data_IF_702829238564
#
_entry.id   IF_702829238564
#
_cell.length_a   1.000
_cell.length_b   1.000
_cell.length_c   1.000
_cell.angle_alpha   90.00
_cell.angle_beta   90.00
_cell.angle_gamma   90.00
#
_symmetry.space_group_name_H-M   'P 1'
#
loop_
_entity.id
_entity.type
_entity.pdbx_description
1 polymer ?
#
# COMPACT_ATOMS: atom_id res chain seq x y z
N UNK A 1 -13.13 10.29 -2.42
CA UNK A 1 -11.74 9.63 -1.93
C UNK A 1 -11.21 10.15 0.07
N UNK A 2 -10.98 11.76 -0.20
CA UNK A 2 -10.60 12.12 1.11
C UNK A 2 -11.67 11.37 2.62
N UNK A 3 -12.93 11.71 2.38
CA UNK A 3 -13.34 11.14 3.54
C UNK A 3 -13.37 9.80 3.77
N UNK A 4 -12.72 8.60 2.57
CA UNK A 4 -12.40 7.34 2.63
C UNK A 4 -11.57 7.02 3.39
N UNK A 5 -10.31 7.89 3.15
CA UNK A 5 -9.05 7.88 3.82
C UNK A 5 -9.31 8.45 5.19
N UNK A 6 -10.09 9.23 5.52
CA UNK A 6 -9.69 9.85 7.21
C UNK A 6 -10.68 8.71 8.08
N UNK A 7 -11.93 8.02 7.43
CA UNK A 7 -12.79 7.18 7.90
C UNK A 7 -12.03 5.08 8.14
N UNK A 8 -11.18 5.26 7.48
CA UNK A 8 -9.96 4.13 7.11
C UNK A 8 -9.29 4.14 8.32
N UNK A 9 -7.98 5.42 7.55
CA UNK A 9 -6.95 5.82 7.89
C UNK A 9 -6.72 6.26 9.72
N UNK A 10 -7.90 7.05 9.72
CA UNK A 10 -7.74 7.98 10.96
C UNK A 10 -6.94 9.15 10.31
N UNK A 11 -7.16 9.83 9.74
CA UNK A 11 -6.44 11.23 8.65
C UNK A 11 -6.94 11.67 7.52
N UNK A 12 -6.44 12.98 7.67
CA UNK A 12 -6.72 13.88 6.10
C UNK A 12 -5.63 13.74 5.76
N UNK A 13 -5.35 13.27 4.08
CA UNK A 13 -4.19 13.84 3.27
C UNK A 13 -3.76 15.24 2.77
N UNK A 14 -3.20 15.44 3.34
CA UNK A 14 -2.71 17.11 2.53
C UNK A 14 -2.65 17.33 0.93
N UNK A 15 -2.10 16.37 0.46
CA UNK A 15 -2.07 16.16 -0.98
C UNK A 15 -2.96 14.97 -1.23
N UNK A 16 -4.18 15.46 -1.78
CA UNK A 16 -5.08 14.20 -2.13
C UNK A 16 -4.97 14.00 -3.53
N UNK A 17 -4.05 14.35 -4.27
CA UNK A 17 -4.19 14.21 -5.78
C UNK A 17 -2.42 12.97 -5.86
N UNK A 18 -1.59 12.62 -4.62
CA UNK A 18 -1.04 11.39 -4.38
C UNK A 18 -1.63 10.37 -4.66
N UNK A 19 -2.86 10.30 -3.50
CA UNK A 19 -3.71 9.35 -3.16
C UNK A 19 -4.75 8.76 -4.40
N UNK A 20 -5.17 9.48 -5.55
CA UNK A 20 -5.65 9.90 -6.80
C UNK A 20 -4.40 9.04 -7.54
N UNK A 21 -3.71 9.30 -7.88
CA UNK A 21 -2.37 9.31 -8.68
C UNK A 21 -2.05 7.13 -7.96
N UNK A 22 -2.26 6.93 -6.67
CA UNK A 22 -2.24 5.51 -6.57
C UNK A 22 -3.15 4.58 -6.77
N UNK A 23 -4.31 5.06 -7.39
CA UNK A 23 -5.13 4.30 -7.80
C UNK A 23 -5.39 4.16 -9.36
N UNK A 24 -4.42 5.22 -10.17
CA UNK A 24 -4.54 5.24 -11.68
C UNK A 24 -3.22 3.97 -12.49
N UNK A 25 -4.07 2.90 -12.33
CA UNK A 25 -3.78 1.65 -12.80
C UNK A 25 -3.08 2.03 -14.35
N UNK A 26 -2.09 1.72 -14.82
CA UNK A 26 -1.23 2.18 -16.18
C UNK A 26 -2.26 1.32 -17.83
N UNK A 27 -2.75 0.82 -18.01
CA UNK A 27 -3.90 0.41 -18.74
C UNK A 27 -5.54 1.69 -18.73
N UNK A 28 -5.10 2.40 -17.42
CA UNK A 28 -6.06 3.51 -17.83
C UNK A 28 -5.32 5.45 -17.87
N UNK A 29 -4.08 4.82 -17.99
CA UNK A 29 -3.13 6.19 -18.16
C UNK A 29 -3.07 6.49 -19.89
N UNK A 30 -3.37 7.70 -19.86
CA UNK A 30 -3.41 8.50 -21.00
C UNK A 30 -1.97 8.84 -21.37
N UNK A 31 -1.40 8.53 -22.91
CA UNK A 31 0.24 9.14 -23.00
C UNK A 31 0.00 10.63 -23.01
N UNK A 32 1.21 10.88 -21.97
CA UNK A 32 1.18 12.77 -22.43
C UNK A 32 1.91 13.05 -23.21
N UNK A 33 2.35 14.21 -23.99
CA UNK A 33 4.05 14.63 -24.68
C UNK A 33 4.72 14.13 -23.85
N UNK A 34 5.90 13.31 -25.17
CA UNK A 34 6.95 13.01 -23.83
C UNK A 34 7.02 11.39 -23.88
N UNK A 35 5.47 10.83 -24.30
CA UNK A 35 6.00 9.19 -24.23
C UNK A 35 5.48 8.89 -22.82
N UNK A 36 5.52 9.49 -21.80
CA UNK A 36 5.16 9.36 -20.06
C UNK A 36 4.20 8.92 -20.05
N UNK A 37 3.84 7.90 -19.05
CA UNK A 37 2.34 7.73 -19.19
C UNK A 37 2.30 8.17 -17.57
N UNK A 38 0.83 8.93 -17.14
CA UNK A 38 0.72 9.38 -15.48
C UNK A 38 -0.20 7.82 -15.09
N UNK A 39 0.78 6.97 -14.82
CA UNK A 39 0.04 6.23 -13.89
C UNK A 39 0.83 5.85 -12.23
N UNK A 40 0.38 4.91 -12.15
CA UNK A 40 0.77 4.78 -10.19
C UNK A 40 1.70 3.88 -10.15
N UNK A 41 2.82 3.42 -11.53
CA UNK A 41 4.10 2.66 -11.47
C UNK A 41 5.36 3.37 -10.16
N UNK A 42 5.47 4.20 -10.78
CA UNK A 42 6.43 4.89 -9.76
C UNK A 42 6.02 5.01 -8.41
N UNK A 43 4.45 5.13 -7.97
CA UNK A 43 4.10 5.11 -6.27
C UNK A 43 4.00 3.56 -6.15
N UNK A 44 4.05 3.21 -6.79
CA UNK A 44 3.92 1.39 -6.34
C UNK A 44 5.53 0.85 -6.06
N UNK A 45 6.42 1.02 -7.14
CA UNK A 45 8.05 1.22 -6.53
C UNK A 45 8.43 1.57 -5.26
N UNK A 46 8.30 3.12 -5.39
CA UNK A 46 8.59 3.62 -3.40
C UNK A 46 7.97 3.58 -2.81
N UNK A 47 6.24 2.72 -2.54
CA UNK A 47 5.82 2.18 -2.10
C UNK A 47 6.14 0.67 -1.44
N UNK A 48 6.55 -0.32 -2.39
CA UNK A 48 7.69 -1.62 -2.38
C UNK A 48 8.16 -1.60 -1.48
N UNK A 49 9.16 -0.78 -2.08
CA UNK A 49 10.32 -0.23 -1.18
C UNK A 49 10.31 0.33 0.29
N UNK A 50 9.56 1.05 1.04
CA UNK A 50 8.85 1.42 1.89
C UNK A 50 8.26 0.13 2.73
N UNK A 51 7.52 -0.47 2.33
CA UNK A 51 6.75 -1.84 2.70
C UNK A 51 8.31 -2.77 3.38
N UNK A 52 8.90 -2.66 2.55
CA UNK A 52 9.96 -3.71 2.90
C UNK A 52 10.72 -3.41 3.96
N UNK A 53 10.92 -1.86 3.76
CA UNK A 53 11.95 -1.52 4.81
C UNK A 53 11.30 -2.10 6.35
N UNK A 54 10.36 -1.00 6.01
CA UNK A 54 8.95 -1.34 7.28
C UNK A 54 9.16 -2.55 8.06
N UNK A 55 8.53 -3.80 7.48
CA UNK A 55 8.65 -5.14 7.69
C UNK A 55 9.81 -5.57 8.38
N UNK A 56 10.91 -5.03 7.52
CA UNK A 56 12.44 -5.55 7.89
C UNK A 56 12.39 -5.24 9.19
N UNK A 57 12.76 -3.97 9.04
CA UNK A 57 13.01 -3.83 10.24
C UNK A 57 12.11 -3.69 12.14
N UNK A 58 10.94 -3.84 11.79
CA UNK A 58 9.69 -4.88 12.79
C UNK A 58 10.06 -6.49 13.08
N UNK A 59 10.45 -7.29 11.57
CA UNK A 59 11.12 -8.36 12.20
C UNK A 59 11.61 -8.68 12.89
N UNK A 60 13.46 -7.71 12.22
CA UNK A 60 14.35 -7.66 12.98
C UNK A 60 14.47 -7.19 14.90
N UNK A 61 13.53 -6.98 14.94
CA UNK A 61 13.43 -5.77 16.59
C UNK A 61 12.62 -6.94 17.33
N UNK A 62 11.60 -7.51 16.59
CA UNK A 62 10.15 -8.51 17.22
C UNK A 62 11.22 -10.11 17.17
N UNK A 63 12.05 -10.02 16.36
CA UNK A 63 12.83 -12.00 16.27
C UNK A 63 14.05 -11.78 16.66
N UNK A 64 14.86 -10.73 17.99
CA UNK A 64 16.15 -10.53 17.82
C UNK A 64 17.15 -11.88 17.83
N UNK A 65 16.50 -12.83 18.08
CA UNK A 65 17.39 -14.27 18.17
C UNK A 65 17.12 -15.18 16.55
N UNK A 66 16.38 -14.56 16.19
CA UNK A 66 16.14 -15.43 14.88
C UNK A 66 17.33 -15.60 13.70
N UNK A 67 17.68 -16.31 12.73
CA UNK A 67 18.45 -16.11 11.75
C UNK A 67 17.47 -15.36 10.53
N UNK A 68 18.95 -14.76 9.47
CA UNK A 68 18.63 -14.14 8.47
C UNK A 68 17.25 -14.50 7.48
N UNK A 69 17.92 -16.43 7.40
CA UNK A 69 16.70 -16.90 6.43
C UNK A 69 15.08 -16.68 7.04
N UNK A 70 14.95 -17.02 8.47
CA UNK A 70 13.60 -16.91 8.85
C UNK A 70 13.26 -15.44 8.95
N UNK A 71 13.69 -14.29 9.13
CA UNK A 71 13.62 -13.42 8.59
C UNK A 71 13.05 -13.21 7.22
N UNK A 72 13.79 -13.38 6.02
CA UNK A 72 13.59 -13.32 5.08
C UNK A 72 12.46 -14.05 4.57
N UNK A 73 12.35 -15.21 4.86
CA UNK A 73 11.08 -16.25 4.85
C UNK A 73 9.91 -15.36 5.22
N UNK A 74 9.91 -15.07 6.63
CA UNK A 74 8.57 -14.11 6.87
C UNK A 74 8.47 -13.06 6.33
N UNK A 75 9.47 -12.58 6.24
CA UNK A 75 8.81 -11.08 5.33
C UNK A 75 8.60 -11.24 4.15
N UNK A 76 8.92 -12.43 3.22
CA UNK A 76 8.50 -12.91 1.81
C UNK A 76 6.88 -13.08 2.40
N UNK A 77 6.20 -14.03 2.80
CA UNK A 77 5.15 -14.14 3.65
C UNK A 77 3.84 -13.46 3.48
N UNK A 78 4.53 -11.97 4.80
CA UNK A 78 3.79 -10.78 4.81
C UNK A 78 3.33 -9.61 3.65
N UNK A 79 4.68 -9.55 2.69
CA UNK A 79 4.64 -8.87 1.52
C UNK A 79 4.37 -9.40 0.51
N UNK A 80 4.02 -10.78 0.38
CA UNK A 80 3.34 -11.39 -0.87
C UNK A 80 2.37 -10.52 -1.48
N UNK A 81 2.17 -10.78 -2.75
CA UNK A 81 1.31 -10.61 -3.64
C UNK A 81 0.00 -11.03 -2.93
N UNK A 82 -0.34 -12.40 -3.08
CA UNK A 82 -1.64 -12.75 -2.26
C UNK A 82 -2.10 -12.00 -1.06
N UNK A 83 -0.66 -12.04 0.17
CA UNK A 83 -0.96 -10.73 1.80
C UNK A 83 -1.45 -9.36 1.45
N UNK A 84 -1.09 -9.14 0.47
CA UNK A 84 -1.42 -7.96 0.03
C UNK A 84 -2.60 -7.48 -0.41
N UNK A 85 -3.18 -8.67 -1.57
CA UNK A 85 -4.04 -8.63 -2.12
C UNK A 85 -5.55 -8.46 -1.33
N UNK A 86 -4.92 -9.67 -0.25
CA UNK A 86 -6.39 -9.84 1.00
C UNK A 86 -6.50 -8.85 1.92
N UNK A 87 -5.25 -8.03 2.14
CA UNK A 87 -5.53 -6.64 2.52
C UNK A 87 -5.72 -5.59 2.23
N UNK A 88 -5.67 -5.23 0.72
CA UNK A 88 -6.20 -4.23 0.60
C UNK A 88 -7.97 -4.68 0.16
N UNK A 89 -8.12 -5.91 0.29
CA UNK A 89 -9.79 -5.71 0.34
C UNK A 89 -10.11 -5.79 1.74
N UNK A 90 -9.79 -6.30 2.65
CA UNK A 90 -9.75 -5.97 4.12
C UNK A 90 -10.04 -4.57 4.18
N UNK A 91 -9.23 -3.47 3.99
CA UNK A 91 -9.39 -2.00 3.35
C UNK A 91 -10.26 -1.26 2.80
N UNK A 92 -10.93 -2.26 1.84
CA UNK A 92 -11.87 -1.96 0.90
C UNK A 92 -11.22 -1.12 -0.03
N UNK A 93 -10.09 -1.10 -0.77
CA UNK A 93 -9.31 -0.12 -1.58
C UNK A 93 -10.39 -0.26 -3.12
N UNK A 94 -10.75 -1.53 -2.91
CA UNK A 94 -11.52 -1.66 -4.51
C UNK A 94 -12.75 -1.32 -4.16
N UNK A 95 -13.16 -0.89 -2.76
CA UNK A 95 -14.01 0.36 -3.06
C UNK A 95 -14.36 2.10 -3.35
N UNK A 96 -13.01 2.02 -2.59
CA UNK A 96 -12.65 3.54 -2.50
C UNK A 96 -12.35 3.92 -4.01
N UNK A 97 -11.76 2.88 -4.87
CA UNK A 97 -11.66 3.24 -6.68
C UNK A 97 -13.01 3.35 -6.76
N UNK A 98 -13.87 2.22 -6.84
CA UNK A 98 -15.28 2.41 -7.19
C UNK A 98 -16.36 3.56 -7.27
N UNK A 99 -16.10 4.34 -6.05
CA UNK A 99 -16.19 5.58 -5.43
C UNK A 99 -16.26 7.08 -6.39
N UNK A 100 -14.95 6.88 -6.70
CA UNK A 100 -14.02 7.80 -7.39
C UNK A 100 -14.24 8.11 -8.63
N UNK A 101 -14.07 7.32 -9.52
CA UNK A 101 -14.01 6.63 -10.67
C UNK A 101 -15.73 6.26 -11.20
N UNK A 102 -16.71 5.92 -10.75
CA UNK A 102 -17.67 5.96 -11.42
C UNK A 102 -18.14 4.03 -12.08
N UNK A 103 -16.58 3.53 -12.48
CA UNK A 103 -16.13 2.16 -12.96
C UNK A 103 -16.06 1.03 -11.95
N UNK A 104 -17.07 0.03 -12.40
CA UNK A 104 -17.29 -1.40 -11.26
C UNK A 104 -15.44 -1.48 -11.68
N UNK A 105 -14.58 -1.51 -10.86
CA UNK A 105 -13.36 -2.38 -10.85
C UNK A 105 -13.34 -3.71 -10.76
N UNK A 106 -13.94 -4.45 -11.91
CA UNK A 106 -13.81 -5.41 -11.58
C UNK A 106 -12.09 -6.06 -12.03
N UNK A 107 -11.13 -6.31 -10.98
CA UNK A 107 -10.33 -7.69 -11.52
C UNK A 107 -9.24 -7.58 -10.39
N UNK A 108 -9.30 -9.20 -10.33
CA UNK A 108 -8.43 -9.39 -9.09
C UNK A 108 -6.73 -9.07 -8.94
N UNK A 109 -6.26 -8.08 -9.81
CA UNK A 109 -5.11 -8.01 -9.54
C UNK A 109 -4.09 -6.42 -9.13
N UNK A 110 -5.51 -5.61 -9.22
CA UNK A 110 -5.09 -4.23 -8.79
C UNK A 110 -4.60 -3.89 -7.39
N UNK A 111 -5.21 -4.77 -6.42
CA UNK A 111 -5.48 -4.59 -5.00
C UNK A 111 -3.88 -4.03 -4.53
N UNK A 112 -2.95 -5.58 -4.37
CA UNK A 112 -1.50 -5.29 -4.38
C UNK A 112 -0.90 -3.83 -4.64
N UNK A 113 -1.26 -4.03 -6.00
CA UNK A 113 -0.24 -2.56 -6.64
C UNK A 113 -0.43 -1.12 -5.93
N UNK A 114 -2.00 -1.54 -5.65
CA UNK A 114 -2.88 0.06 -5.31
C UNK A 114 -2.48 0.50 -4.26
N UNK A 115 -2.58 -0.86 -3.30
CA UNK A 115 -1.63 -0.77 -1.59
C UNK A 115 -0.49 -0.31 -1.58
N UNK A 116 0.74 -1.01 -2.47
CA UNK A 116 1.89 -0.64 -2.48
C UNK A 116 1.89 0.86 -2.87
N UNK A 117 1.16 1.80 -3.90
CA UNK A 117 1.21 2.95 -4.42
C UNK A 117 0.49 3.64 -3.25
N UNK A 118 -0.25 3.34 -2.72
CA UNK A 118 -0.90 4.09 -1.45
C UNK A 118 -0.23 4.10 -0.43
N UNK A 119 1.09 3.04 -0.21
CA UNK A 119 2.06 3.65 1.30
C UNK A 119 2.90 4.63 0.30
N UNK A 120 3.59 4.63 -0.99
CA UNK A 120 4.39 5.07 -1.40
C UNK A 120 3.74 7.26 -1.40
N UNK A 121 1.95 7.14 -1.35
CA UNK A 121 1.65 7.91 -1.57
C UNK A 121 1.56 8.54 -0.20
N UNK A 122 1.23 8.05 1.25
CA UNK A 122 1.45 8.14 2.24
C UNK A 122 2.87 8.66 2.91
N UNK A 123 3.74 8.16 2.50
CA UNK A 123 4.91 8.32 2.45
C UNK A 123 5.62 9.46 1.99
N UNK A 124 5.08 9.56 0.81
CA UNK A 124 5.14 11.30 0.28
C UNK A 124 4.27 12.04 1.19
N UNK A 125 3.26 12.25 1.64
CA UNK A 125 2.04 13.09 2.12
C UNK A 125 2.82 13.36 4.00
N UNK A 126 3.03 12.38 4.26
CA UNK A 126 3.10 12.23 5.95
C UNK A 126 4.39 11.54 5.99
N UNK A 127 5.44 11.60 5.50
CA UNK A 127 7.14 11.01 5.83
C UNK A 127 6.80 9.17 6.86
N UNK A 128 8.35 8.83 6.51
CA UNK A 128 8.54 7.59 7.06
C UNK A 128 7.74 7.54 8.20
N UNK A 129 7.61 7.84 10.00
CA UNK A 129 7.17 7.89 10.78
C UNK A 129 5.78 7.20 10.94
N UNK A 130 4.55 8.27 10.31
CA UNK A 130 3.43 8.28 9.84
C UNK A 130 3.09 7.27 9.53
N UNK A 131 3.89 6.50 7.95
CA UNK A 131 3.74 5.71 7.24
C UNK A 131 3.67 3.82 7.83
N UNK A 132 4.95 4.14 8.53
CA UNK A 132 5.39 2.87 9.61
C UNK A 132 4.64 2.70 10.43
N UNK A 133 3.86 3.31 11.42
CA UNK A 133 2.73 3.05 12.16
C UNK A 133 1.58 2.61 11.44
N UNK A 134 1.67 3.66 10.38
CA UNK A 134 -0.05 2.91 9.39
C UNK A 134 0.21 1.57 9.03
N UNK A 135 1.17 1.25 8.38
CA UNK A 135 1.38 -0.01 7.56
C UNK A 135 0.94 -1.16 8.69
N UNK A 136 2.39 -0.93 10.08
CA UNK A 136 2.61 -2.00 11.01
C UNK A 136 1.14 -2.22 12.02
N UNK A 137 0.40 -0.92 11.92
CA UNK A 137 -1.34 -1.20 12.63
C UNK A 137 -1.93 -2.12 11.63
N UNK A 138 -2.20 -2.32 10.33
CA UNK A 138 -2.93 -2.77 9.37
C UNK A 138 -2.72 -4.23 8.87
N UNK A 139 -1.32 -4.23 8.69
CA UNK A 139 -0.75 -5.09 8.08
C UNK A 139 0.00 -6.45 9.23
N UNK A 140 0.34 -5.83 10.18
CA UNK A 140 0.64 -6.87 11.29
C UNK A 140 -0.66 -7.31 12.09
N UNK A 141 -1.60 -6.71 12.47
CA UNK A 141 -2.97 -7.14 12.63
C UNK A 141 -3.70 -7.82 11.84
N UNK A 142 -3.27 -8.05 10.14
CA UNK A 142 -3.88 -9.26 9.57
C UNK A 142 -3.05 -10.32 9.18
N UNK A 143 -1.86 -10.60 9.53
CA UNK A 143 -0.57 -11.93 9.59
C UNK A 143 0.13 -12.30 11.05
N UNK A 144 -0.33 -11.86 12.21
CA UNK A 144 0.45 -11.95 13.41
C UNK A 144 -0.86 -11.64 14.10
N UNK A 145 -1.55 -12.87 14.15
CA UNK A 145 -2.79 -13.04 15.10
C UNK A 145 -1.88 -13.21 17.15
N UNK A 146 -1.26 -11.94 17.08
CA UNK A 146 -0.78 -11.76 18.52
C UNK A 146 -2.05 -12.10 19.32
N UNK A 147 -2.22 -13.29 20.00
CA UNK A 147 -3.04 -13.65 21.10
C UNK A 147 -4.39 -13.37 20.98
#
# INVERSE_FOLDING_TARGET
>A
MSNYIRNVFGYYPGNIFLYKLAFKHKSSAKEKTHGNKVCNERLEYLGDAILDAIVAEYLFKKFPFENEGFLTETKSKIVSRNSLNVLSKKLGLDKMLESDSGVKITQRSIGGDALESFIGAMYLDKGYKFTKKTVLKYIIKTHINVE
#
